data_IF_698922928792
#
_entry.id   IF_698922928792
#
_cell.length_a   1.000
_cell.length_b   1.000
_cell.length_c   1.000
_cell.angle_alpha   90.00
_cell.angle_beta   90.00
_cell.angle_gamma   90.00
#
_symmetry.space_group_name_H-M   'P 1'
#
loop_
_entity.id
_entity.type
_entity.pdbx_description
1 polymer ?
#
# COMPACT_ATOMS: atom_id res chain seq x y z
N UNK A 1 -0.66 -35.46 -23.66
CA UNK A 1 -0.39 -34.92 -22.45
C UNK A 1 0.19 -33.89 -22.51
N UNK A 2 -0.71 -32.74 -22.65
CA UNK A 2 -0.74 -31.48 -23.30
C UNK A 2 0.03 -30.47 -22.23
N UNK A 3 1.16 -30.17 -22.45
CA UNK A 3 2.14 -29.22 -21.27
C UNK A 3 1.95 -28.10 -21.64
N UNK A 4 0.93 -27.67 -20.10
CA UNK A 4 0.61 -26.31 -20.39
C UNK A 4 2.05 -25.50 -20.44
N UNK A 5 2.57 -24.93 -21.20
CA UNK A 5 4.05 -24.45 -21.33
C UNK A 5 3.63 -22.45 -21.14
N UNK A 6 3.79 -22.37 -20.24
CA UNK A 6 4.07 -20.94 -19.55
C UNK A 6 3.31 -20.08 -20.44
N UNK A 7 2.17 -19.24 -19.53
CA UNK A 7 1.52 -18.18 -20.11
C UNK A 7 1.16 -16.96 -19.15
N UNK A 8 2.31 -17.00 -17.99
CA UNK A 8 2.25 -16.70 -16.81
C UNK A 8 2.43 -15.42 -15.90
N UNK A 9 4.02 -15.47 -16.45
CA UNK A 9 4.82 -14.11 -16.37
C UNK A 9 3.94 -12.90 -16.06
N UNK A 10 3.56 -12.33 -17.74
CA UNK A 10 2.71 -11.09 -17.26
C UNK A 10 1.99 -11.19 -16.60
N UNK A 11 0.72 -12.20 -16.50
CA UNK A 11 0.27 -12.24 -15.37
C UNK A 11 0.28 -11.91 -13.75
N UNK A 12 1.64 -13.10 -13.61
CA UNK A 12 1.88 -12.72 -12.13
C UNK A 12 2.62 -11.05 -12.13
N UNK A 13 2.95 -10.55 -13.01
CA UNK A 13 3.88 -8.72 -12.76
C UNK A 13 2.45 -8.07 -12.37
N UNK A 14 1.21 -8.40 -13.41
CA UNK A 14 -0.01 -7.67 -13.15
C UNK A 14 -0.95 -8.32 -11.63
N UNK A 15 -0.69 -9.29 -11.44
CA UNK A 15 -1.40 -9.58 -10.03
C UNK A 15 -0.85 -8.60 -8.75
N UNK A 16 0.94 -9.17 -8.79
CA UNK A 16 1.89 -8.46 -7.65
C UNK A 16 1.90 -6.58 -7.80
N UNK A 17 1.53 -6.33 -8.83
CA UNK A 17 1.20 -4.58 -9.04
C UNK A 17 0.21 -4.68 -8.38
N UNK A 18 -0.97 -5.00 -8.97
CA UNK A 18 -2.32 -4.66 -8.54
C UNK A 18 -2.31 -5.11 -6.61
N UNK A 19 -1.71 -5.91 -6.13
CA UNK A 19 -1.35 -6.61 -4.71
C UNK A 19 -0.77 -4.92 -3.83
N UNK A 20 0.34 -4.74 -4.57
CA UNK A 20 1.34 -3.66 -3.96
C UNK A 20 0.67 -2.11 -4.65
N UNK A 21 -0.57 -1.36 -5.69
CA UNK A 21 -0.68 -0.67 -5.54
C UNK A 21 -2.31 -1.23 -4.15
N UNK A 22 -2.75 -2.29 -4.32
CA UNK A 22 -3.89 -2.05 -3.09
C UNK A 22 -3.06 -1.57 -1.83
N UNK A 23 -2.30 -2.22 -1.18
CA UNK A 23 -1.76 -2.39 -0.29
C UNK A 23 -1.43 -0.59 -0.17
N UNK A 24 -0.72 0.03 -0.56
CA UNK A 24 -0.22 0.83 -1.10
C UNK A 24 -1.46 1.96 -0.44
N UNK A 25 -2.74 1.88 -1.30
CA UNK A 25 -3.66 2.40 -1.36
C UNK A 25 -4.54 2.63 0.56
N UNK A 26 -4.48 1.34 0.76
CA UNK A 26 -5.32 0.62 2.21
C UNK A 26 -4.47 1.52 3.26
N UNK A 27 -3.20 1.67 3.54
CA UNK A 27 -2.29 2.36 3.75
C UNK A 27 -2.57 3.89 3.74
N UNK A 28 -2.70 4.31 2.57
CA UNK A 28 -2.97 6.13 2.92
C UNK A 28 -4.61 5.94 3.17
N UNK A 29 -5.49 5.60 2.71
CA UNK A 29 -6.84 5.25 3.68
C UNK A 29 -6.87 5.23 5.12
N UNK A 30 -6.25 4.38 5.34
CA UNK A 30 -5.98 4.38 7.16
C UNK A 30 -5.27 5.20 7.56
N UNK A 31 -4.03 6.18 6.65
CA UNK A 31 -3.82 7.24 7.59
C UNK A 31 -4.68 8.27 7.50
N UNK A 32 -5.25 8.36 6.35
CA UNK A 32 -6.49 9.66 6.36
C UNK A 32 -7.61 9.70 7.03
N UNK A 33 -8.00 8.31 6.94
CA UNK A 33 -9.03 8.40 8.41
C UNK A 33 -8.71 8.51 9.80
N UNK A 34 -7.38 8.45 10.08
CA UNK A 34 -6.85 9.25 11.13
C UNK A 34 -6.14 10.26 11.36
N UNK A 35 -6.59 11.31 10.15
CA UNK A 35 -6.34 12.61 10.14
C UNK A 35 -5.34 12.41 9.41
N UNK A 36 -4.29 12.19 9.06
CA UNK A 36 -2.89 11.93 8.42
C UNK A 36 -3.44 12.07 7.32
N UNK A 37 -2.57 13.34 6.08
CA UNK A 37 -2.73 13.71 4.98
C UNK A 37 -1.90 12.67 4.08
N UNK A 38 -3.09 11.96 3.14
CA UNK A 38 -2.63 11.11 2.62
C UNK A 38 -1.15 11.72 1.29
N UNK A 39 -0.76 12.64 1.06
CA UNK A 39 0.41 13.28 -0.02
C UNK A 39 1.21 13.24 1.07
N UNK A 40 1.13 13.26 2.31
CA UNK A 40 2.41 13.12 3.19
C UNK A 40 2.71 11.74 3.47
N UNK A 41 2.00 10.92 3.90
CA UNK A 41 1.98 9.96 4.08
C UNK A 41 2.82 8.85 3.03
N UNK A 42 2.33 9.41 1.39
CA UNK A 42 3.09 8.78 0.86
C UNK A 42 4.08 9.57 0.65
N UNK A 43 4.45 10.27 0.31
CA UNK A 43 6.02 11.02 0.14
C UNK A 43 6.80 10.30 1.04
N UNK A 44 6.58 10.38 2.76
CA UNK A 44 7.44 9.67 3.72
C UNK A 44 7.12 7.56 3.46
N UNK A 45 5.89 7.53 2.90
CA UNK A 45 6.44 5.68 2.16
C UNK A 45 7.76 5.94 1.19
N UNK A 46 7.58 6.59 0.15
CA UNK A 46 8.50 6.72 -0.77
C UNK A 46 10.04 7.14 0.07
N UNK A 47 9.72 7.39 0.80
CA UNK A 47 11.60 7.99 1.30
C UNK A 47 11.80 7.20 1.95
N UNK A 48 11.18 5.97 2.48
CA UNK A 48 11.37 4.46 2.94
C UNK A 48 11.52 4.75 4.44
N UNK A 49 10.50 5.86 4.84
CA UNK A 49 10.69 5.91 6.40
C UNK A 49 8.84 6.36 6.77
N UNK A 50 7.49 5.03 6.78
CA UNK A 50 6.52 4.75 6.45
C UNK A 50 6.26 5.48 7.96
N UNK A 51 5.12 5.89 8.18
CA UNK A 51 4.12 6.08 9.61
C UNK A 51 3.97 4.57 10.11
N UNK A 52 4.00 4.30 11.61
CA UNK A 52 4.20 3.24 12.12
C UNK A 52 2.67 3.32 12.74
N UNK A 53 2.26 2.12 13.46
CA UNK A 53 0.60 1.79 13.79
C UNK A 53 0.51 2.88 14.91
N UNK A 54 1.28 2.93 15.59
CA UNK A 54 1.71 3.78 17.03
C UNK A 54 1.11 5.57 16.76
N UNK A 55 2.26 5.95 15.48
CA UNK A 55 1.96 7.27 15.15
C UNK A 55 0.35 7.57 14.60
N UNK A 56 0.04 6.73 13.80
CA UNK A 56 -1.20 6.63 13.03
C UNK A 56 -2.19 6.74 13.95
N UNK A 57 -2.52 5.78 15.26
CA UNK A 57 -3.28 5.73 16.18
C UNK A 57 -3.57 7.16 17.22
N UNK A 58 -2.19 7.57 17.03
CA UNK A 58 -2.20 9.01 18.15
C UNK A 58 -2.28 10.12 17.95
N UNK A 59 -2.15 10.19 15.57
CA UNK A 59 -2.96 11.26 14.99
C UNK A 59 -4.52 10.95 15.42
N UNK A 60 -4.71 9.68 15.09
CA UNK A 60 -6.52 9.52 15.66
C UNK A 60 -7.07 10.36 16.71
N UNK A 61 -6.58 10.25 18.36
CA UNK A 61 -6.76 10.80 19.06
C UNK A 61 -6.88 12.22 18.86
N UNK A 62 -6.54 13.17 18.25
CA UNK A 62 -6.00 14.34 18.55
C UNK A 62 -7.18 14.99 17.39
N UNK A 63 -8.33 14.41 16.81
CA UNK A 63 -9.28 15.21 16.00
C UNK A 63 -10.21 14.55 16.98
#
# INVERSE_FOLDING_TARGET
>A
MHIKKMKISGQFQNVKTASFYANIKSYLETCYRNGINEFYAMLRLCRGDPFKLEEILNAAEQG
#
